data_IF_865250841988
#
_entry.id   IF_865250841988
#
_cell.length_a   1.000
_cell.length_b   1.000
_cell.length_c   1.000
_cell.angle_alpha   90.00
_cell.angle_beta   90.00
_cell.angle_gamma   90.00
#
_symmetry.space_group_name_H-M   'P 1'
#
loop_
_entity.id
_entity.type
_entity.pdbx_description
1 polymer ?
#
# COMPACT_ATOMS: atom_id res chain seq x y z
N UNK A 1 -14.26 -4.25 -8.35
CA UNK A 1 -14.27 -3.84 -6.76
C UNK A 1 -15.10 -4.66 -5.77
N UNK A 2 -14.80 -4.93 -4.67
CA UNK A 2 -15.62 -5.52 -3.51
C UNK A 2 -16.75 -4.89 -2.75
N UNK A 3 -17.35 -3.31 -3.28
CA UNK A 3 -18.17 -2.72 -3.29
C UNK A 3 -17.94 -1.75 -1.75
N UNK A 4 -17.19 -2.05 -1.34
CA UNK A 4 -16.63 -1.43 -0.05
C UNK A 4 -16.23 -0.20 -0.54
N UNK A 5 -16.55 1.38 -0.12
CA UNK A 5 -16.46 2.71 -0.28
C UNK A 5 -15.07 2.91 0.53
N UNK A 6 -13.95 4.05 0.53
CA UNK A 6 -13.02 4.41 2.02
C UNK A 6 -14.23 5.75 2.14
N UNK A 7 -14.50 6.14 3.40
CA UNK A 7 -14.71 6.87 3.62
C UNK A 7 -13.99 8.61 3.33
N UNK A 8 -14.33 9.73 2.55
CA UNK A 8 -13.52 10.70 2.57
C UNK A 8 -12.36 11.05 1.68
N UNK A 9 -12.89 10.42 0.72
CA UNK A 9 -11.79 10.62 -0.26
C UNK A 9 -12.11 12.01 -1.53
N UNK A 10 -11.42 12.61 -1.14
CA UNK A 10 -11.73 13.85 -2.36
C UNK A 10 -11.57 13.47 -3.75
N UNK A 11 -12.11 13.69 -4.42
CA UNK A 11 -12.33 13.65 -6.25
C UNK A 11 -11.38 14.34 -6.44
N UNK A 12 -10.47 15.04 -6.09
CA UNK A 12 -9.08 15.20 -6.77
C UNK A 12 -8.08 14.55 -6.41
N UNK A 13 -7.72 13.21 -5.48
CA UNK A 13 -6.58 12.76 -4.71
C UNK A 13 -5.39 13.27 -4.37
N UNK A 14 -5.06 14.86 -3.90
CA UNK A 14 -4.63 15.38 -3.60
C UNK A 14 -4.07 15.23 -2.43
N UNK A 15 -4.67 14.65 -1.53
CA UNK A 15 -4.45 14.78 0.15
C UNK A 15 -5.00 13.14 0.43
N UNK A 16 -4.42 12.34 0.29
CA UNK A 16 -5.06 10.85 0.75
C UNK A 16 -4.69 10.42 2.41
N UNK A 17 -5.60 10.21 3.03
CA UNK A 17 -5.27 10.31 4.66
C UNK A 17 -4.96 8.31 4.33
N UNK A 18 -4.16 8.05 4.96
CA UNK A 18 -3.85 6.74 4.84
C UNK A 18 -4.85 6.12 6.26
N UNK A 19 -5.50 6.98 7.13
CA UNK A 19 -6.81 6.10 7.76
C UNK A 19 -7.55 6.45 7.37
N UNK A 20 -8.30 6.64 6.54
CA UNK A 20 -9.07 6.75 5.44
C UNK A 20 -9.86 5.18 4.89
N UNK A 21 -8.72 4.65 4.56
CA UNK A 21 -8.85 3.05 4.47
C UNK A 21 -9.08 2.22 5.90
N UNK A 22 -8.14 2.03 6.58
CA UNK A 22 -8.67 1.55 8.04
C UNK A 22 -10.24 1.39 7.91
N UNK A 23 -11.41 1.97 8.05
CA UNK A 23 -12.80 1.64 8.12
C UNK A 23 -13.13 0.82 7.00
N UNK A 24 -12.94 1.18 5.24
CA UNK A 24 -12.96 0.35 4.41
C UNK A 24 -12.13 -1.42 4.93
N UNK A 25 -11.01 -1.28 5.42
CA UNK A 25 -10.13 -2.63 5.79
C UNK A 25 -10.87 -3.11 6.50
N UNK A 26 -11.53 -2.58 7.37
CA UNK A 26 -11.99 -3.49 8.59
C UNK A 26 -13.59 -3.73 8.34
N UNK A 27 -14.58 -3.24 7.67
CA UNK A 27 -15.55 -3.81 6.82
C UNK A 27 -14.95 -5.14 5.57
N UNK A 28 -13.70 -5.02 4.73
CA UNK A 28 -13.27 -6.10 4.50
C UNK A 28 -13.64 -7.48 4.99
N UNK A 29 -12.53 -7.13 6.55
CA UNK A 29 -12.38 -8.79 7.51
C UNK A 29 -13.45 -8.98 8.17
N UNK A 30 -14.38 -7.83 8.35
CA UNK A 30 -15.37 -8.19 8.74
C UNK A 30 -16.08 -9.08 8.00
N UNK A 31 -16.76 -8.84 6.28
CA UNK A 31 -17.22 -9.63 5.79
C UNK A 31 -16.41 -10.79 5.07
N UNK A 32 -15.32 -10.67 4.65
CA UNK A 32 -14.55 -12.13 4.92
C UNK A 32 -13.33 -12.30 5.63
N UNK A 33 -14.14 -13.37 6.84
CA UNK A 33 -13.45 -13.83 8.04
C UNK A 33 -12.29 -14.49 8.00
N UNK A 34 -11.90 -15.25 6.45
CA UNK A 34 -10.84 -16.37 5.98
C UNK A 34 -9.51 -14.92 5.92
N UNK A 35 -9.97 -13.67 5.45
CA UNK A 35 -9.13 -12.47 4.93
C UNK A 35 -8.19 -11.96 6.59
N UNK A 36 -7.06 -12.50 6.30
CA UNK A 36 -5.93 -12.18 7.43
C UNK A 36 -5.45 -10.74 7.32
N UNK A 37 -5.04 -10.39 6.11
CA UNK A 37 -4.16 -8.94 5.97
C UNK A 37 -5.19 -8.20 4.85
N UNK A 38 -5.35 -6.95 4.75
CA UNK A 38 -5.89 -6.09 3.87
C UNK A 38 -4.81 -5.08 3.76
N UNK A 39 -3.98 -5.06 2.36
CA UNK A 39 -3.12 -4.11 1.88
C UNK A 39 -3.12 -2.87 0.74
N UNK A 40 -3.54 -1.87 1.20
CA UNK A 40 -3.78 -0.89 0.27
C UNK A 40 -2.58 0.34 0.11
N UNK A 41 -2.57 0.30 -1.12
CA UNK A 41 -1.10 1.57 -2.00
C UNK A 41 -2.38 2.58 -1.72
N UNK A 42 -1.46 3.78 -1.63
CA UNK A 42 -1.66 5.40 -1.68
C UNK A 42 -1.02 5.63 -2.63
N UNK A 43 -1.19 6.73 -3.54
CA UNK A 43 -1.08 7.35 -4.63
C UNK A 43 -1.75 8.55 -5.03
N UNK A 44 -0.93 9.61 -4.08
CA UNK A 44 -1.44 10.85 -4.26
C UNK A 44 -0.64 11.73 -6.00
N UNK A 45 -1.27 11.71 -6.80
CA UNK A 45 -1.01 12.43 -7.84
C UNK A 45 -0.37 13.85 -7.68
N UNK A 46 0.97 14.52 -7.88
CA UNK A 46 1.71 15.77 -7.73
C UNK A 46 1.90 16.21 -9.10
N UNK A 47 2.17 15.58 -10.63
CA UNK A 47 1.85 15.53 -11.81
C UNK A 47 1.91 14.40 -12.59
N UNK A 48 2.09 14.06 -13.98
CA UNK A 48 2.03 12.88 -14.79
C UNK A 48 3.22 12.03 -14.42
N UNK A 49 4.42 11.96 -13.74
CA UNK A 49 5.84 11.60 -13.43
C UNK A 49 5.51 11.51 -12.37
N UNK A 50 5.46 12.84 -11.18
CA UNK A 50 6.09 12.51 -9.53
C UNK A 50 4.36 12.22 -9.30
N UNK A 51 4.82 11.58 -8.34
CA UNK A 51 3.90 11.07 -6.84
C UNK A 51 4.41 10.59 -5.87
N UNK A 52 3.42 10.92 -4.85
CA UNK A 52 3.94 10.46 -3.12
C UNK A 52 3.30 8.83 -3.17
N UNK A 53 3.65 8.29 -2.77
CA UNK A 53 3.49 7.10 -2.28
C UNK A 53 3.76 6.55 -0.92
N UNK A 54 2.62 6.18 -0.06
CA UNK A 54 2.63 5.47 0.35
C UNK A 54 1.62 4.17 0.72
N UNK A 55 2.20 3.04 1.62
CA UNK A 55 1.13 2.03 2.16
C UNK A 55 0.39 1.64 3.59
N UNK A 56 -0.83 1.12 3.39
CA UNK A 56 -1.64 1.07 4.59
C UNK A 56 -2.08 -0.52 4.76
N UNK A 57 -1.52 -0.90 5.63
CA UNK A 57 -1.99 -2.60 5.65
C UNK A 57 -2.75 -2.49 7.61
N UNK A 58 -3.95 -3.44 6.90
CA UNK A 58 -4.96 -4.23 8.34
C UNK A 58 -4.75 -5.06 8.78
N UNK A 59 -4.32 -5.85 9.38
CA UNK A 59 -4.25 -6.87 10.20
C UNK A 59 -5.38 -7.19 11.27
N UNK A 60 -4.64 -8.63 12.13
CA UNK A 60 -5.71 -8.27 12.91
C UNK A 60 -5.26 -8.14 14.61
N UNK A 61 -3.71 -7.57 14.06
CA UNK A 61 -3.38 -6.77 15.38
C UNK A 61 -3.17 -5.25 15.33
N UNK A 62 -4.15 -4.66 14.05
CA UNK A 62 -4.52 -3.41 14.11
C UNK A 62 -3.69 -2.73 12.59
N UNK A 63 -3.87 -1.83 12.38
CA UNK A 63 -3.27 -0.62 11.38
C UNK A 63 -2.08 -0.22 11.18
N UNK A 64 -1.34 -0.40 9.93
CA UNK A 64 0.09 -0.29 10.08
C UNK A 64 0.20 0.45 8.88
N UNK A 65 0.89 2.00 8.63
CA UNK A 65 1.46 2.99 7.49
C UNK A 65 2.66 2.94 7.51
N UNK A 66 3.19 2.93 6.11
CA UNK A 66 4.26 3.00 5.94
C UNK A 66 4.68 4.26 5.86
N UNK A 67 6.29 4.82 5.90
CA UNK A 67 6.63 5.85 5.95
C UNK A 67 6.31 6.82 4.42
N UNK A 68 5.93 7.88 4.02
CA UNK A 68 5.54 8.77 3.10
C UNK A 68 7.14 8.96 1.98
N UNK A 69 7.23 8.32 0.87
CA UNK A 69 7.93 8.40 -0.02
C UNK A 69 7.59 9.77 -1.16
N UNK A 70 8.44 10.37 -1.51
CA UNK A 70 7.74 12.04 -2.39
C UNK A 70 8.61 11.83 -3.83
N UNK A 71 7.72 12.36 -4.43
CA UNK A 71 8.36 12.55 -5.81
C UNK A 71 8.72 11.10 -6.41
N UNK A 72 7.94 9.90 -6.59
CA UNK A 72 8.82 9.00 -7.12
C UNK A 72 7.08 8.63 -8.29
N UNK A 73 7.80 7.92 -9.78
CA UNK A 73 6.75 7.21 -10.35
C UNK A 73 6.37 6.37 -9.38
N UNK A 74 5.48 5.40 -10.21
CA UNK A 74 4.93 4.13 -9.02
C UNK A 74 4.36 2.84 -9.98
N UNK A 75 5.03 1.55 -9.44
CA UNK A 75 4.63 0.32 -9.94
C UNK A 75 5.07 -0.69 -8.86
N UNK A 76 4.42 -1.40 -8.79
CA UNK A 76 4.56 -2.72 -8.22
C UNK A 76 4.84 -2.98 -6.45
N UNK A 77 3.41 -3.23 -5.71
CA UNK A 77 3.53 -3.22 -4.43
C UNK A 77 3.24 -4.27 -3.54
N UNK A 78 3.09 -5.43 -4.29
CA UNK A 78 1.86 -6.47 -3.81
C UNK A 78 3.29 -7.57 -3.91
N UNK A 79 4.11 -7.87 -4.33
CA UNK A 79 5.41 -8.83 -4.50
C UNK A 79 5.84 -8.56 -3.08
N UNK A 80 6.39 -7.41 -2.89
CA UNK A 80 7.23 -7.34 -1.44
C UNK A 80 6.51 -7.45 -0.13
N UNK A 81 5.09 -7.00 -0.24
CA UNK A 81 4.04 -7.37 0.66
C UNK A 81 4.06 -8.89 1.18
N UNK A 82 3.29 -9.88 0.18
CA UNK A 82 3.76 -11.14 0.24
C UNK A 82 4.79 -11.90 0.47
N UNK A 83 6.13 -11.43 0.22
CA UNK A 83 7.43 -11.71 0.30
C UNK A 83 7.69 -11.79 1.59
N UNK A 84 7.34 -10.26 2.28
CA UNK A 84 7.66 -10.31 3.86
C UNK A 84 6.81 -10.56 4.55
N UNK A 85 5.54 -10.81 4.57
CA UNK A 85 4.53 -11.88 5.15
C UNK A 85 4.84 -13.16 5.27
N UNK A 86 5.10 -13.82 4.06
CA UNK A 86 5.76 -15.19 4.18
C UNK A 86 6.90 -15.43 4.95
N UNK A 87 7.84 -14.08 5.53
CA UNK A 87 9.52 -14.28 5.93
C UNK A 87 9.16 -14.25 7.32
N UNK A 88 7.79 -13.84 7.64
CA UNK A 88 7.47 -13.61 9.10
C UNK A 88 8.04 -12.64 9.31
N UNK A 89 7.93 -11.60 8.70
CA UNK A 89 8.24 -10.44 9.22
C UNK A 89 7.29 -9.36 9.97
N UNK A 90 7.64 -8.30 11.01
CA UNK A 90 6.96 -7.75 11.75
C UNK A 90 5.76 -6.94 10.85
N UNK A 91 4.68 -6.35 11.28
CA UNK A 91 3.59 -5.90 10.25
C UNK A 91 4.45 -4.65 9.73
N UNK A 92 4.75 -3.87 10.35
CA UNK A 92 5.48 -2.21 10.42
C UNK A 92 6.30 -2.50 9.76
N UNK A 93 7.77 -3.39 9.66
CA UNK A 93 8.49 -3.73 8.51
C UNK A 93 8.05 -4.45 7.32
N UNK A 94 6.97 -5.00 7.33
CA UNK A 94 6.15 -5.74 5.92
C UNK A 94 5.94 -4.45 5.06
N UNK A 95 5.53 -3.11 5.82
CA UNK A 95 4.45 -2.62 5.32
C UNK A 95 5.63 -1.39 4.67
N UNK A 96 6.46 -0.97 5.22
CA UNK A 96 7.82 -0.24 5.08
C UNK A 96 8.38 -0.83 4.05
N UNK A 97 8.76 -2.10 3.64
CA UNK A 97 9.67 -2.85 2.84
C UNK A 97 8.93 -3.34 1.84
N UNK A 98 7.45 -2.91 1.53
CA UNK A 98 6.56 -3.26 0.46
C UNK A 98 6.08 -1.73 -0.32
N UNK A 99 6.09 -0.83 0.50
CA UNK A 99 6.27 0.82 0.21
C UNK A 99 7.91 0.90 -0.56
N UNK A 100 8.95 0.74 0.40
CA UNK A 100 10.30 0.74 -0.11
C UNK A 100 10.51 0.31 -1.63
N UNK A 101 10.54 -0.71 -1.70
CA UNK A 101 10.25 -2.13 -2.69
C UNK A 101 9.80 -1.41 -4.49
N UNK A 102 8.62 -1.48 -3.88
CA UNK A 102 7.52 -0.51 -4.77
C UNK A 102 8.36 0.78 -5.48
N UNK A 103 8.86 1.65 -4.38
CA UNK A 103 9.12 2.72 -4.98
C UNK A 103 11.04 2.68 -5.55
N UNK A 104 11.54 1.47 -5.29
CA UNK A 104 12.73 1.40 -6.25
C UNK A 104 12.38 0.42 -7.36
N UNK A 105 11.03 0.15 -7.90
CA UNK A 105 10.97 -0.88 -8.87
C UNK A 105 10.83 0.41 -10.24
N UNK A 106 10.75 2.02 -10.19
CA UNK A 106 11.01 2.81 -11.09
C UNK A 106 12.06 3.45 -11.35
N UNK A 107 13.24 2.74 -10.84
CA UNK A 107 14.32 2.74 -11.80
C UNK A 107 14.60 1.89 -12.28
N UNK A 108 13.76 1.07 -12.75
CA UNK A 108 13.74 -0.38 -13.93
C UNK A 108 12.40 -0.11 -14.65
N UNK A 109 13.43 -0.08 -15.84
CA UNK A 109 12.25 -0.11 -16.93
C UNK A 109 11.41 -1.11 -17.01
N UNK A 110 10.18 -1.10 -17.69
CA UNK A 110 9.17 -2.27 -18.09
C UNK A 110 8.60 -2.56 -16.93
N UNK A 111 7.61 -3.64 -16.67
CA UNK A 111 6.47 -4.11 -15.83
C UNK A 111 7.23 -5.44 -15.13
N UNK A 112 8.54 -5.76 -14.93
CA UNK A 112 9.04 -6.84 -14.31
C UNK A 112 9.73 -5.82 -13.33
N UNK A 113 9.44 -6.07 -12.18
CA UNK A 113 10.35 -6.05 -11.28
C UNK A 113 11.90 -6.82 -11.09
N UNK A 114 12.64 -6.25 -11.54
CA UNK A 114 14.18 -6.95 -11.39
C UNK A 114 14.66 -6.13 -9.35
N UNK A 115 14.15 -5.99 -8.60
CA UNK A 115 14.83 -4.90 -7.51
C UNK A 115 15.59 -6.58 -6.85
N UNK A 116 16.55 -6.62 -6.14
CA UNK A 116 17.24 -8.03 -6.26
C UNK A 116 17.15 -7.52 -4.59
N UNK A 117 16.62 -8.51 -3.30
CA UNK A 117 16.62 -8.61 -2.54
C UNK A 117 18.06 -9.15 -1.33
#
# INVERSE_FOLDING_TARGET
MLGIKADNTDENYSKIDPMCYKKADEKVMEKYPNVQVAGNSLREVTSACLNNWQCVMMTRNGCFVSRKHMNLEIYSFASGLIWCLMEGKPELECIDFAAAYSAMCHTIRNDWNLVIT
#
